data_IF_619501591277
#
_entry.id   IF_619501591277
#
_cell.length_a   1.000
_cell.length_b   1.000
_cell.length_c   1.000
_cell.angle_alpha   90.00
_cell.angle_beta   90.00
_cell.angle_gamma   90.00
#
_symmetry.space_group_name_H-M   'P 1'
#
loop_
_entity.id
_entity.type
_entity.pdbx_description
1 polymer ?
#
# COMPACT_ATOMS: atom_id res chain seq x y z
N UNK A 1 15.09 53.40 -4.17
CA UNK A 1 14.67 52.15 -4.13
C UNK A 1 14.30 51.73 -2.42
N UNK A 2 13.35 51.11 -2.41
CA UNK A 2 13.14 51.00 -1.42
C UNK A 2 13.61 49.61 -0.48
N UNK A 3 13.65 50.33 0.77
CA UNK A 3 13.76 49.54 2.05
C UNK A 3 12.99 48.70 2.57
N UNK A 4 13.05 47.87 3.01
CA UNK A 4 11.90 47.10 3.74
C UNK A 4 12.80 47.16 5.15
N UNK A 5 11.80 47.63 5.84
CA UNK A 5 12.68 47.80 7.31
C UNK A 5 12.33 46.75 7.94
N UNK A 6 13.43 46.22 9.23
CA UNK A 6 13.27 45.16 9.43
C UNK A 6 11.55 44.50 10.61
N UNK A 7 11.29 43.39 10.98
CA UNK A 7 9.67 43.03 11.82
C UNK A 7 10.76 43.00 13.32
N UNK A 8 11.40 43.42 13.81
CA UNK A 8 11.57 43.55 15.49
C UNK A 8 11.18 44.52 16.35
N UNK A 9 9.83 44.27 17.22
CA UNK A 9 9.13 45.31 17.36
C UNK A 9 9.74 44.79 18.74
N UNK A 10 10.21 45.19 19.44
CA UNK A 10 10.57 44.89 20.88
C UNK A 10 10.38 46.16 22.04
N UNK A 11 8.97 45.72 22.61
CA UNK A 11 8.32 46.74 23.66
C UNK A 11 8.16 46.00 24.72
N UNK A 12 8.10 45.47 25.65
CA UNK A 12 8.09 44.59 26.96
C UNK A 12 6.63 45.48 27.33
N UNK A 13 5.57 44.55 26.34
CA UNK A 13 3.95 44.51 27.08
C UNK A 13 3.84 42.48 27.02
N UNK A 14 2.78 43.03 28.18
CA UNK A 14 2.31 42.19 29.05
C UNK A 14 1.41 41.44 27.94
N UNK A 15 1.37 39.87 28.19
CA UNK A 15 0.64 39.72 27.16
C UNK A 15 -1.32 39.53 27.33
N UNK A 16 -1.92 40.15 26.58
CA UNK A 16 -3.43 40.54 26.73
C UNK A 16 -4.23 39.00 27.17
N UNK A 17 -4.96 39.07 27.33
CA UNK A 17 -6.17 38.12 27.83
C UNK A 17 -6.42 37.75 26.02
N UNK A 18 -6.76 38.17 25.20
CA UNK A 18 -7.48 38.02 23.82
C UNK A 18 -6.06 36.96 23.51
N UNK A 19 -4.72 37.27 23.65
CA UNK A 19 -3.66 36.46 22.80
C UNK A 19 -3.31 35.18 23.29
N UNK A 20 -3.66 34.85 24.23
CA UNK A 20 -3.82 33.90 25.24
C UNK A 20 -4.50 32.66 24.59
N UNK A 21 -6.31 33.49 24.77
CA UNK A 21 -6.92 33.12 24.15
C UNK A 21 -6.81 32.20 22.71
N UNK A 22 -6.57 33.05 21.64
CA UNK A 22 -6.17 32.97 20.71
C UNK A 22 -5.34 32.08 20.09
N UNK A 23 -4.41 32.08 20.69
CA UNK A 23 -3.02 30.75 21.23
C UNK A 23 -3.29 29.70 21.25
N UNK A 24 -4.19 29.28 22.59
CA UNK A 24 -4.98 28.08 22.90
C UNK A 24 -5.56 27.42 21.91
N UNK A 25 -6.65 28.93 20.96
CA UNK A 25 -7.94 27.99 20.42
C UNK A 25 -6.98 27.75 18.83
N UNK A 26 -6.17 28.45 18.46
CA UNK A 26 -5.11 27.66 17.26
C UNK A 26 -4.62 26.45 17.72
N UNK A 27 -3.76 26.62 19.10
CA UNK A 27 -3.24 25.29 19.36
C UNK A 27 -4.16 23.84 19.40
N UNK A 28 -5.00 24.34 20.25
CA UNK A 28 -6.25 23.46 20.20
C UNK A 28 -6.94 22.52 19.25
N UNK A 29 -6.76 23.49 17.98
CA UNK A 29 -7.01 22.67 16.93
C UNK A 29 -6.30 22.14 15.83
N UNK A 30 -4.71 22.30 16.28
CA UNK A 30 -3.78 22.45 15.35
C UNK A 30 -3.37 21.02 15.52
N UNK A 31 -3.08 21.00 17.00
CA UNK A 31 -2.26 19.60 17.52
C UNK A 31 -3.49 18.47 17.20
N UNK A 32 -4.86 18.36 17.53
CA UNK A 32 -5.74 17.41 16.57
C UNK A 32 -4.87 17.26 15.20
N UNK A 33 -5.53 18.11 14.43
CA UNK A 33 -5.49 17.82 13.00
C UNK A 33 -3.68 17.19 12.66
N UNK A 34 -2.67 17.22 13.18
CA UNK A 34 -1.52 17.05 13.60
C UNK A 34 -1.36 15.71 13.70
N UNK A 35 -1.95 15.67 14.94
CA UNK A 35 -2.25 13.85 15.38
C UNK A 35 -2.72 13.05 14.21
N UNK A 36 -3.66 13.51 13.31
CA UNK A 36 -4.51 12.47 12.33
C UNK A 36 -3.44 12.65 11.77
N UNK A 37 -3.00 13.57 10.82
CA UNK A 37 -2.05 13.31 10.18
C UNK A 37 -1.02 12.46 10.07
N UNK A 38 -0.16 12.36 11.67
CA UNK A 38 0.80 11.75 12.05
C UNK A 38 0.46 9.74 11.44
N UNK A 39 -0.74 9.63 12.36
CA UNK A 39 -2.19 8.37 12.06
C UNK A 39 -1.50 7.77 10.99
N UNK A 40 -2.25 8.81 10.10
CA UNK A 40 -2.40 8.51 8.58
C UNK A 40 -0.93 8.32 7.91
N UNK A 41 0.18 8.75 8.63
CA UNK A 41 1.57 8.41 7.55
C UNK A 41 2.04 7.23 8.44
N UNK A 42 1.87 6.92 9.51
CA UNK A 42 1.98 5.59 9.68
C UNK A 42 1.29 4.47 9.26
N UNK A 43 -0.19 4.55 9.22
CA UNK A 43 -0.42 4.00 8.37
C UNK A 43 -0.49 3.54 6.60
N UNK A 44 0.00 4.64 6.10
CA UNK A 44 0.50 4.55 4.58
C UNK A 44 1.55 3.48 4.42
N UNK A 45 2.64 3.82 5.79
CA UNK A 45 3.97 2.86 6.29
C UNK A 45 3.33 1.41 6.06
N UNK A 46 2.08 1.02 6.64
CA UNK A 46 1.63 -0.47 6.85
C UNK A 46 1.01 -0.50 5.13
N UNK A 47 0.48 -0.23 4.67
CA UNK A 47 -0.26 -0.14 3.26
C UNK A 47 1.00 -0.46 2.50
N UNK A 48 2.29 0.03 2.49
CA UNK A 48 3.37 0.25 1.53
C UNK A 48 4.42 -1.42 1.98
N UNK A 49 4.34 -1.33 3.23
CA UNK A 49 4.83 -2.84 3.59
C UNK A 49 4.23 -4.21 3.31
N UNK A 50 2.65 -4.11 3.10
CA UNK A 50 2.12 -5.15 2.84
C UNK A 50 1.89 -5.38 1.59
N UNK A 51 1.85 -4.14 0.82
CA UNK A 51 1.91 -4.35 -1.25
C UNK A 51 3.57 -4.78 -1.13
N UNK A 52 4.70 -4.62 -0.95
CA UNK A 52 6.29 -4.99 -0.72
C UNK A 52 5.77 -6.97 -0.46
N UNK A 53 5.22 -6.92 0.26
CA UNK A 53 4.83 -8.32 1.10
C UNK A 53 3.66 -9.36 -0.10
N UNK A 54 2.71 -9.22 -0.49
CA UNK A 54 2.11 -8.93 -1.57
C UNK A 54 2.34 -9.18 -3.17
N UNK A 55 3.05 -8.37 -3.31
CA UNK A 55 3.89 -8.23 -4.24
C UNK A 55 5.23 -9.51 -4.30
N UNK A 56 5.90 -9.77 -3.59
CA UNK A 56 7.01 -10.86 -3.24
C UNK A 56 6.39 -12.60 -3.50
N UNK A 57 5.05 -12.17 -2.46
CA UNK A 57 4.11 -13.52 -2.90
C UNK A 57 3.66 -14.21 -4.37
N UNK A 58 3.23 -12.64 -5.37
CA UNK A 58 2.80 -12.88 -6.18
C UNK A 58 4.23 -13.44 -7.28
N UNK A 59 5.24 -12.53 -7.17
CA UNK A 59 6.26 -13.35 -7.94
C UNK A 59 6.77 -14.61 -7.78
N UNK A 60 6.64 -14.91 -6.60
CA UNK A 60 7.08 -16.48 -5.96
C UNK A 60 5.73 -17.25 -6.62
N UNK A 61 4.60 -17.17 -6.73
CA UNK A 61 3.71 -17.88 -7.36
C UNK A 61 3.97 -18.37 -8.24
N UNK A 62 4.36 -16.86 -9.37
CA UNK A 62 4.38 -16.67 -10.71
C UNK A 62 5.87 -18.10 -11.00
N UNK A 63 6.65 -18.03 -10.37
CA UNK A 63 7.56 -18.76 -10.95
C UNK A 63 7.37 -20.33 -10.45
N UNK A 64 6.63 -20.05 -9.37
CA UNK A 64 5.99 -22.06 -8.92
C UNK A 64 5.59 -22.46 -10.00
N UNK A 65 4.40 -21.45 -10.85
CA UNK A 65 3.61 -22.04 -12.35
C UNK A 65 4.34 -22.07 -13.25
N UNK A 66 5.86 -21.33 -13.19
CA UNK A 66 6.94 -21.68 -14.56
C UNK A 66 7.44 -23.05 -14.23
N UNK A 67 8.18 -22.90 -13.22
CA UNK A 67 8.35 -24.48 -12.74
C UNK A 67 7.89 -25.36 -13.36
N UNK A 68 6.69 -25.41 -12.63
CA UNK A 68 5.32 -27.00 -12.68
C UNK A 68 5.54 -26.55 -14.44
N UNK A 69 5.09 -25.91 -15.03
CA UNK A 69 5.20 -26.14 -16.30
C UNK A 69 6.30 -26.26 -17.43
N UNK A 70 7.31 -26.45 -16.98
CA UNK A 70 8.57 -26.37 -17.53
C UNK A 70 9.15 -28.07 -16.74
N UNK A 71 8.58 -28.77 -15.18
CA UNK A 71 8.75 -29.55 -14.70
C UNK A 71 8.00 -30.90 -15.50
N UNK A 72 6.56 -30.59 -15.32
CA UNK A 72 5.34 -31.58 -15.18
C UNK A 72 4.87 -32.05 -17.06
N UNK A 73 5.23 -30.70 -17.52
CA UNK A 73 4.50 -30.05 -19.02
C UNK A 73 2.93 -30.09 -18.41
N UNK A 74 2.62 -29.94 -17.42
CA UNK A 74 1.24 -29.59 -16.79
C UNK A 74 0.95 -28.16 -16.37
N UNK A 75 -0.56 -27.82 -17.01
CA UNK A 75 -0.50 -26.47 -16.63
C UNK A 75 -2.40 -26.16 -15.94
N UNK A 76 -2.33 -25.61 -15.11
CA UNK A 76 -3.39 -25.37 -14.26
C UNK A 76 -4.42 -25.09 -15.37
N UNK A 77 -5.34 -25.38 -15.01
CA UNK A 77 -6.76 -25.49 -15.81
C UNK A 77 -7.89 -24.73 -15.29
N UNK A 78 -7.72 -25.18 -13.93
CA UNK A 78 -9.04 -24.38 -12.71
C UNK A 78 -8.55 -23.32 -12.26
N UNK A 79 -9.21 -22.44 -11.44
CA UNK A 79 -8.62 -21.38 -10.55
C UNK A 79 -8.12 -22.35 -9.52
N UNK A 80 -7.16 -21.70 -8.69
CA UNK A 80 -6.68 -22.37 -7.57
C UNK A 80 -6.49 -21.26 -6.52
N UNK A 81 -6.94 -21.73 -5.51
CA UNK A 81 -7.08 -20.92 -4.10
C UNK A 81 -6.11 -21.43 -3.36
N UNK A 82 -5.05 -20.97 -2.50
CA UNK A 82 -4.01 -21.17 -1.43
C UNK A 82 -3.99 -19.78 -0.50
N UNK A 83 -3.51 -20.77 0.57
CA UNK A 83 -3.22 -19.83 1.82
C UNK A 83 -1.32 -19.92 1.78
N UNK A 84 -1.05 -18.71 2.06
CA UNK A 84 0.50 -18.53 2.22
C UNK A 84 0.71 -17.74 3.52
N UNK A 85 1.25 -18.54 4.25
CA UNK A 85 2.70 -17.82 5.54
C UNK A 85 3.61 -16.63 5.09
N UNK A 86 3.26 -15.48 5.28
CA UNK A 86 4.48 -14.79 5.08
C UNK A 86 4.63 -13.35 6.11
N UNK A 87 5.75 -13.23 6.57
CA UNK A 87 5.70 -12.01 7.50
C UNK A 87 5.16 -12.33 8.21
N UNK A 88 4.58 -13.58 8.95
CA UNK A 88 3.64 -13.48 10.06
C UNK A 88 2.28 -13.02 10.03
N UNK A 89 1.71 -12.97 8.71
CA UNK A 89 0.38 -12.74 8.00
C UNK A 89 -0.03 -14.12 7.37
N UNK A 90 -1.18 -14.55 7.36
CA UNK A 90 -2.07 -15.81 6.27
C UNK A 90 -2.12 -14.65 5.33
N UNK A 91 -2.47 -14.96 3.96
CA UNK A 91 -2.62 -14.62 2.76
C UNK A 91 -3.17 -15.59 1.79
N UNK A 92 -4.19 -14.34 1.57
CA UNK A 92 -4.97 -15.36 0.30
C UNK A 92 -4.76 -15.06 -1.05
N UNK A 93 -3.82 -16.66 -1.82
CA UNK A 93 -3.81 -16.61 -3.35
C UNK A 93 -4.43 -16.82 -4.01
N UNK A 94 -5.26 -16.76 -5.15
CA UNK A 94 -6.09 -16.70 -6.30
C UNK A 94 -5.20 -16.62 -6.99
N UNK A 95 -5.15 -18.16 -8.52
CA UNK A 95 -4.31 -18.01 -9.46
C UNK A 95 -5.82 -17.91 -10.35
N UNK A 96 -6.13 -17.60 -11.34
CA UNK A 96 -7.09 -17.74 -12.30
C UNK A 96 -6.68 -17.89 -14.17
N UNK A 97 -6.44 -19.53 -14.39
CA UNK A 97 -6.10 -19.44 -16.00
C UNK A 97 -7.38 -18.81 -16.99
N UNK A 98 -6.38 -18.47 -17.67
CA UNK A 98 -7.66 -17.88 -18.81
C UNK A 98 -6.67 -18.07 -19.81
N UNK A 99 -7.36 -19.03 -20.86
CA UNK A 99 -6.97 -19.16 -22.46
C UNK A 99 -7.15 -17.63 -23.09
N UNK A 100 -6.08 -17.25 -24.05
CA UNK A 100 -5.70 -16.19 -24.68
C UNK A 100 -6.11 -16.37 -25.95
N UNK A 101 -6.28 -15.50 -26.95
CA UNK A 101 -6.73 -15.59 -28.70
C UNK A 101 -5.73 -16.34 -29.41
N UNK A 102 -4.22 -15.65 -28.61
CA UNK A 102 -2.64 -16.31 -29.35
C UNK A 102 -2.58 -17.74 -28.95
N UNK A 103 -2.60 -18.61 -29.77
CA UNK A 103 -2.31 -19.86 -29.53
C UNK A 103 -2.12 -20.64 -28.51
N UNK A 104 -1.25 -21.13 -28.30
CA UNK A 104 -0.92 -21.95 -26.82
C UNK A 104 -0.67 -21.42 -25.62
N UNK A 105 -0.66 -20.15 -25.79
CA UNK A 105 -0.89 -19.13 -24.68
C UNK A 105 -1.33 -19.06 -23.75
N UNK A 106 -0.83 -19.44 -22.41
CA UNK A 106 -2.36 -19.50 -21.15
C UNK A 106 -1.51 -17.77 -20.56
N UNK A 107 -2.69 -16.85 -20.28
CA UNK A 107 -2.99 -15.90 -18.91
C UNK A 107 -2.79 -16.32 -17.86
N UNK A 108 -2.21 -15.93 -16.89
CA UNK A 108 -2.22 -16.49 -15.36
C UNK A 108 -2.84 -15.17 -14.51
N UNK A 109 -3.96 -14.81 -14.25
CA UNK A 109 -4.19 -13.84 -13.15
C UNK A 109 -3.78 -14.25 -11.56
N UNK A 110 -2.75 -13.80 -10.83
CA UNK A 110 -2.45 -14.25 -9.59
C UNK A 110 -3.21 -13.12 -8.67
N UNK A 111 -4.02 -12.68 -7.89
CA UNK A 111 -4.54 -12.09 -7.20
C UNK A 111 -3.55 -12.26 -5.67
N UNK A 112 -3.82 -11.17 -5.00
CA UNK A 112 -2.91 -11.72 -3.18
C UNK A 112 -3.04 -10.63 -2.66
N UNK A 113 -3.87 -11.36 -1.97
CA UNK A 113 -4.91 -9.87 -0.42
C UNK A 113 -4.93 -10.82 0.71
N UNK A 114 -5.58 -10.26 1.55
CA UNK A 114 -6.00 -10.61 2.88
C UNK A 114 -7.47 -11.24 2.61
N UNK A 115 -8.55 -10.48 2.21
CA UNK A 115 -9.51 -11.02 1.68
C UNK A 115 -9.67 -11.49 0.24
N UNK A 116 -10.58 -12.25 -0.40
CA UNK A 116 -11.09 -12.42 -1.57
C UNK A 116 -11.05 -11.60 -2.84
N UNK A 117 -12.34 -10.72 -2.18
CA UNK A 117 -13.13 -9.31 -2.61
C UNK A 117 -12.11 -8.03 -3.30
N UNK A 118 -11.01 -7.99 -2.00
CA UNK A 118 -9.88 -7.31 -1.62
C UNK A 118 -8.70 -7.37 -1.86
N UNK A 119 -8.20 -7.94 -2.96
CA UNK A 119 -7.03 -8.00 -3.84
C UNK A 119 -5.84 -6.77 -3.12
N UNK A 120 -4.86 -6.91 -2.80
CA UNK A 120 -3.64 -6.03 -2.34
C UNK A 120 -2.68 -5.60 -3.89
N UNK A 121 -2.32 -6.88 -4.08
CA UNK A 121 -1.39 -6.91 -5.40
C UNK A 121 -2.72 -8.11 -6.44
N UNK A 122 -2.69 -7.39 -8.07
CA UNK A 122 -2.92 -8.53 -9.11
C UNK A 122 -1.74 -8.67 -10.01
N UNK A 123 -1.15 -9.62 -10.43
CA UNK A 123 -0.27 -10.35 -11.49
C UNK A 123 -0.28 -10.56 -12.13
N UNK A 124 -0.20 -10.35 -13.44
CA UNK A 124 -0.91 -11.47 -15.32
C UNK A 124 0.39 -11.62 -15.33
N UNK A 125 0.33 -13.13 -15.70
CA UNK A 125 1.84 -13.95 -16.09
C UNK A 125 1.14 -14.65 -17.77
N UNK A 126 2.14 -14.63 -18.46
CA UNK A 126 1.86 -15.22 -20.19
C UNK A 126 3.04 -16.70 -19.68
N UNK A 127 2.49 -17.72 -19.99
CA UNK A 127 3.13 -18.56 -19.85
C UNK A 127 3.02 -19.15 -21.38
N UNK A 128 3.83 -20.09 -22.17
CA UNK A 128 4.01 -20.82 -23.36
C UNK A 128 3.84 -22.08 -23.37
#
# INVERSE_FOLDING_TARGET
MRCYPPFILSTQRGFTLLEVLIATAIVGLTIPALMLLMMKQADNTGSLRDKAIATWIADNQMVRLKLERQLSQSTLRSTVEERVEMAGTEWLVITEPEKTTVGALLRYRTTVGLERDEPIVTLDGYIH
#
